data_IF_169151748324
#
_entry.id   IF_169151748324
#
_cell.length_a   1.000
_cell.length_b   1.000
_cell.length_c   1.000
_cell.angle_alpha   90.00
_cell.angle_beta   90.00
_cell.angle_gamma   90.00
#
_symmetry.space_group_name_H-M   'P 1'
#
loop_
_entity.id
_entity.type
_entity.pdbx_description
1 polymer ?
#
# COMPACT_ATOMS: atom_id res chain seq x y z
N UNK A 1 7.54 -42.08 15.21
CA UNK A 1 6.94 -41.57 13.64
C UNK A 1 8.30 -41.57 12.79
N UNK A 2 8.22 -42.92 12.33
CA UNK A 2 9.25 -43.42 11.30
C UNK A 2 9.42 -42.83 10.04
N UNK A 3 10.87 -42.04 9.57
CA UNK A 3 11.26 -41.99 8.31
C UNK A 3 10.23 -42.58 7.18
N UNK A 4 10.10 -43.72 7.14
CA UNK A 4 9.15 -44.86 6.33
C UNK A 4 7.72 -44.39 6.00
N UNK A 5 7.00 -43.74 7.06
CA UNK A 5 5.68 -43.38 7.04
C UNK A 5 5.59 -42.41 5.99
N UNK A 6 6.53 -41.09 6.44
CA UNK A 6 6.82 -40.08 5.46
C UNK A 6 7.01 -40.40 3.98
N UNK A 7 7.79 -40.91 3.97
CA UNK A 7 7.98 -41.12 2.80
C UNK A 7 6.90 -42.06 1.57
N UNK A 8 6.24 -43.16 2.54
CA UNK A 8 4.85 -43.34 1.69
C UNK A 8 3.42 -42.72 1.60
N UNK A 9 3.26 -41.55 2.96
CA UNK A 9 2.78 -40.21 2.47
C UNK A 9 3.12 -39.22 1.20
N UNK A 10 4.22 -39.07 1.27
CA UNK A 10 4.78 -38.18 -0.07
C UNK A 10 4.59 -39.29 -1.46
N UNK A 11 4.80 -40.31 -1.30
CA UNK A 11 4.31 -41.09 -2.48
C UNK A 11 3.04 -41.23 -2.92
N UNK A 12 2.27 -40.87 -2.30
CA UNK A 12 0.37 -41.37 -1.67
C UNK A 12 0.08 -39.87 -2.67
N UNK A 13 0.36 -38.78 -2.31
CA UNK A 13 0.03 -37.22 -2.85
C UNK A 13 0.59 -37.06 -3.76
N UNK A 14 1.46 -37.81 -4.10
CA UNK A 14 2.34 -37.54 -5.92
C UNK A 14 1.36 -38.44 -6.49
N UNK A 15 0.80 -39.97 -6.46
CA UNK A 15 -0.22 -40.27 -7.33
C UNK A 15 -1.17 -40.25 -7.37
N UNK A 16 -1.99 -38.95 -6.27
CA UNK A 16 -3.06 -37.97 -6.29
C UNK A 16 -3.22 -36.83 -6.86
N UNK A 17 -1.50 -36.62 -7.12
CA UNK A 17 -1.53 -35.15 -8.70
C UNK A 17 -1.58 -35.10 -9.81
N UNK A 18 -1.71 -37.27 -10.55
CA UNK A 18 -0.94 -37.28 -11.52
C UNK A 18 -2.45 -37.06 -12.23
N UNK A 19 -3.84 -37.41 -11.56
CA UNK A 19 -4.82 -37.63 -12.54
C UNK A 19 -5.61 -36.03 -12.90
N UNK A 20 -5.55 -35.85 -13.94
CA UNK A 20 -6.22 -34.40 -14.21
C UNK A 20 -7.83 -35.13 -14.12
N UNK A 21 -8.25 -33.87 -13.49
CA UNK A 21 -9.56 -33.50 -13.34
C UNK A 21 -10.21 -33.25 -14.47
N UNK A 22 -10.80 -33.70 -15.13
CA UNK A 22 -11.27 -33.37 -16.51
C UNK A 22 -12.67 -32.62 -16.29
N UNK A 23 -13.59 -31.76 -15.42
CA UNK A 23 -14.90 -31.61 -15.15
C UNK A 23 -14.93 -30.03 -15.53
N UNK A 24 -14.69 -29.61 -16.76
CA UNK A 24 -15.19 -28.52 -17.28
C UNK A 24 -16.58 -28.57 -17.43
N UNK A 25 -17.51 -28.06 -17.09
CA UNK A 25 -18.73 -27.47 -18.45
C UNK A 25 -18.58 -27.24 -19.54
N UNK A 26 -19.24 -27.43 -20.45
CA UNK A 26 -19.17 -27.18 -21.95
C UNK A 26 -19.97 -26.00 -22.12
N UNK A 27 -18.85 -24.72 -22.17
CA UNK A 27 -19.28 -23.29 -22.79
C UNK A 27 -18.75 -22.09 -22.00
N UNK A 28 -17.76 -22.17 -21.45
CA UNK A 28 -16.91 -21.45 -21.02
C UNK A 28 -16.06 -20.80 -22.03
N UNK A 29 -16.34 -20.45 -23.49
CA UNK A 29 -15.28 -19.90 -24.23
C UNK A 29 -14.84 -18.37 -23.81
N UNK A 30 -13.26 -18.22 -22.82
CA UNK A 30 -12.51 -17.31 -22.43
C UNK A 30 -13.06 -16.33 -23.21
N UNK A 31 -13.46 -15.44 -23.01
CA UNK A 31 -13.46 -14.22 -24.17
C UNK A 31 -12.75 -13.12 -23.05
N UNK A 32 -11.97 -12.16 -23.44
CA UNK A 32 -11.98 -11.53 -22.76
C UNK A 32 -12.63 -9.96 -22.47
N UNK A 33 -13.49 -10.10 -21.58
CA UNK A 33 -14.49 -9.41 -21.27
C UNK A 33 -14.47 -8.02 -20.91
N UNK A 34 -14.51 -6.68 -21.61
CA UNK A 34 -13.98 -5.54 -21.16
C UNK A 34 -14.38 -5.42 -20.02
N UNK A 35 -14.50 -4.79 -18.68
CA UNK A 35 -15.34 -4.33 -18.04
C UNK A 35 -16.46 -3.08 -18.12
N UNK A 36 -17.28 -2.90 -18.17
CA UNK A 36 -17.83 -1.78 -18.71
C UNK A 36 -17.97 -0.51 -17.62
N UNK A 37 -17.39 0.57 -18.00
CA UNK A 37 -17.83 1.75 -17.13
C UNK A 37 -18.75 2.26 -16.38
N UNK A 38 -20.10 1.85 -16.99
CA UNK A 38 -21.12 1.63 -16.28
C UNK A 38 -22.10 1.44 -15.13
N UNK A 39 -21.09 0.16 -14.10
CA UNK A 39 -21.30 -0.26 -12.89
C UNK A 39 -20.60 0.64 -11.58
N UNK A 40 -19.74 1.77 -12.11
CA UNK A 40 -19.60 2.94 -11.31
C UNK A 40 -20.50 4.13 -11.06
N UNK A 41 -21.08 3.34 -9.80
CA UNK A 41 -22.72 4.12 -9.23
C UNK A 41 -21.62 5.59 -8.83
N UNK A 42 -22.06 6.82 -9.91
CA UNK A 42 -21.11 7.81 -9.43
C UNK A 42 -21.55 8.55 -8.42
N UNK A 43 -20.98 8.54 -7.08
CA UNK A 43 -20.84 9.62 -6.10
C UNK A 43 -20.87 10.69 -6.40
N UNK A 44 -22.37 11.87 -6.08
CA UNK A 44 -22.62 13.17 -5.91
C UNK A 44 -20.51 13.56 -5.67
N UNK A 45 -19.77 14.36 -6.36
CA UNK A 45 -18.64 14.73 -5.58
C UNK A 45 -18.78 15.74 -4.64
N UNK A 46 -17.88 14.90 -3.58
CA UNK A 46 -17.48 15.88 -2.79
C UNK A 46 -16.15 16.51 -2.85
N UNK A 47 -15.91 17.70 -2.81
CA UNK A 47 -14.47 17.83 -3.39
C UNK A 47 -13.35 17.69 -2.26
N UNK A 48 -13.88 16.43 -1.47
CA UNK A 48 -12.77 15.93 0.00
C UNK A 48 -12.96 14.69 -1.28
N UNK A 49 -13.80 14.24 -2.02
CA UNK A 49 -13.57 12.77 -2.79
C UNK A 49 -12.94 12.96 -4.02
N UNK A 50 -12.75 13.81 -4.45
CA UNK A 50 -11.66 14.02 -5.95
C UNK A 50 -10.47 13.95 -6.01
N UNK A 51 -9.77 14.63 -4.19
CA UNK A 51 -8.46 14.89 -3.82
C UNK A 51 -8.21 13.27 -3.64
N UNK A 52 -8.95 12.49 -2.44
CA UNK A 52 -8.36 11.17 -1.94
C UNK A 52 -8.34 10.37 -3.35
N UNK A 53 -8.86 10.56 -4.81
CA UNK A 53 -9.21 9.75 -5.65
C UNK A 53 -8.02 9.83 -6.69
N UNK A 54 -7.08 11.59 -6.13
CA UNK A 54 -6.61 11.97 -6.66
C UNK A 54 -5.21 10.62 -6.06
N UNK A 55 -4.83 11.15 -5.11
CA UNK A 55 -4.15 10.01 -4.18
C UNK A 55 -3.95 8.69 -4.24
N UNK A 56 -5.06 8.10 -4.56
CA UNK A 56 -5.09 6.97 -4.95
C UNK A 56 -4.82 6.39 -6.10
N UNK A 57 -5.20 7.43 -7.08
CA UNK A 57 -4.43 6.65 -8.45
C UNK A 57 -2.98 7.03 -8.57
N UNK A 58 -1.98 8.27 -7.79
CA UNK A 58 -1.07 8.68 -7.96
C UNK A 58 0.25 7.41 -7.86
N UNK A 59 1.08 7.84 -8.90
CA UNK A 59 2.03 6.91 -8.92
C UNK A 59 2.49 6.83 -7.33
N UNK A 60 3.10 5.27 -7.26
CA UNK A 60 3.84 4.50 -5.76
C UNK A 60 4.71 5.71 -5.09
N UNK A 61 5.95 5.93 -5.69
CA UNK A 61 6.82 6.56 -5.66
C UNK A 61 6.00 8.22 -4.63
N UNK A 62 5.16 8.61 -5.47
CA UNK A 62 4.04 10.22 -4.50
C UNK A 62 3.65 9.48 -3.17
N UNK A 63 2.71 8.18 -3.13
CA UNK A 63 2.42 8.02 -2.16
C UNK A 63 3.46 7.54 -1.29
N UNK A 64 4.44 6.94 -1.70
CA UNK A 64 5.13 6.83 -0.41
C UNK A 64 6.25 7.92 -0.21
N UNK A 65 6.24 9.18 -0.75
CA UNK A 65 7.32 10.21 -0.50
C UNK A 65 6.12 10.64 0.59
N UNK A 66 4.55 10.99 0.48
CA UNK A 66 3.73 11.66 1.26
C UNK A 66 3.69 10.52 2.40
N UNK A 67 3.48 9.04 2.71
CA UNK A 67 3.43 8.56 3.92
C UNK A 67 4.66 8.79 4.72
N UNK A 68 5.89 8.21 3.93
CA UNK A 68 7.18 9.43 4.46
C UNK A 68 7.24 10.55 5.21
N UNK A 69 6.99 11.68 4.48
CA UNK A 69 6.77 12.80 4.71
C UNK A 69 5.59 13.07 6.15
N UNK A 70 4.54 12.30 6.31
CA UNK A 70 3.55 11.96 7.08
C UNK A 70 4.01 11.46 8.41
N UNK A 71 4.73 10.71 8.34
CA UNK A 71 5.83 9.94 9.45
C UNK A 71 6.63 10.88 9.67
N UNK A 72 7.24 11.02 9.02
CA UNK A 72 8.34 12.28 10.20
C UNK A 72 7.55 13.59 10.52
N UNK A 73 6.45 13.85 9.65
CA UNK A 73 5.71 14.47 10.65
C UNK A 73 5.00 14.76 11.81
N UNK A 74 4.79 13.62 11.88
CA UNK A 74 3.84 13.16 13.22
C UNK A 74 5.71 12.54 14.08
N UNK A 75 6.88 12.24 13.85
CA UNK A 75 7.96 12.42 14.65
C UNK A 75 8.37 13.26 15.72
N UNK A 76 8.57 14.22 14.39
CA UNK A 76 8.52 15.51 14.73
C UNK A 76 7.98 16.57 15.86
N UNK A 77 6.59 16.09 15.83
CA UNK A 77 5.69 16.11 16.40
C UNK A 77 5.69 15.74 17.73
N UNK A 78 6.26 14.20 18.03
CA UNK A 78 6.05 13.99 19.27
C UNK A 78 7.62 14.35 19.92
N UNK A 79 8.76 14.18 19.35
CA UNK A 79 9.80 15.35 19.70
C UNK A 79 9.53 16.36 19.95
N UNK A 80 8.58 17.20 20.02
CA UNK A 80 8.22 18.59 20.49
C UNK A 80 7.77 18.12 21.92
N UNK A 81 6.95 17.24 21.97
CA UNK A 81 6.40 16.74 22.97
C UNK A 81 7.42 16.31 23.91
N UNK A 82 8.49 15.74 23.78
CA UNK A 82 9.38 15.52 24.80
C UNK A 82 11.03 16.61 24.79
N UNK A 83 9.99 17.51 24.00
CA UNK A 83 11.32 19.05 24.60
C UNK A 83 12.43 18.60 23.85
N UNK A 84 12.42 18.46 22.06
CA UNK A 84 13.47 18.10 21.45
C UNK A 84 13.45 19.89 21.25
N UNK A 85 15.33 19.80 20.95
CA UNK A 85 15.38 21.31 20.47
C UNK A 85 14.57 21.49 18.86
N UNK A 86 14.20 22.81 19.09
CA UNK A 86 13.87 23.46 18.30
C UNK A 86 13.95 23.05 16.21
N UNK A 87 15.31 23.40 16.14
CA UNK A 87 15.68 22.82 14.97
C UNK A 87 15.47 21.49 14.71
N UNK A 88 15.55 20.59 15.31
CA UNK A 88 15.00 19.44 15.01
C UNK A 88 13.82 18.81 14.29
N UNK A 89 12.71 19.19 15.56
CA UNK A 89 11.33 19.14 15.40
C UNK A 89 11.23 20.28 13.73
N UNK A 90 11.42 21.05 13.65
CA UNK A 90 11.52 21.74 12.49
C UNK A 90 12.25 21.06 11.23
N UNK A 91 13.43 20.36 11.40
CA UNK A 91 13.93 19.89 10.25
C UNK A 91 12.89 18.40 9.65
N UNK A 92 12.32 17.65 11.08
CA UNK A 92 11.29 16.59 10.49
C UNK A 92 10.22 17.36 10.11
N UNK A 93 9.93 18.50 10.65
CA UNK A 93 7.99 18.62 10.12
C UNK A 93 8.51 19.53 8.65
N UNK A 94 9.22 20.07 8.36
CA UNK A 94 9.47 20.67 7.18
C UNK A 94 10.04 20.29 6.44
N UNK A 95 11.10 18.67 6.61
CA UNK A 95 11.83 18.05 5.87
C UNK A 95 10.62 16.84 5.23
N UNK A 96 9.46 16.70 6.03
CA UNK A 96 8.41 16.02 6.06
C UNK A 96 7.45 16.66 4.86
N UNK A 97 7.14 17.36 4.97
CA UNK A 97 6.38 18.56 4.44
C UNK A 97 6.65 18.66 2.72
N UNK A 98 8.25 19.23 2.97
CA UNK A 98 9.31 18.90 1.41
C UNK A 98 9.39 17.66 1.05
N UNK A 99 9.41 16.27 1.70
CA UNK A 99 9.34 15.46 0.88
C UNK A 99 8.04 14.85 0.69
N UNK A 100 6.55 15.07 0.87
CA UNK A 100 5.31 15.40 0.72
C UNK A 100 4.84 15.79 -0.10
N UNK A 101 5.59 16.97 -0.75
CA UNK A 101 5.09 17.92 -2.02
C UNK A 101 5.82 17.83 -2.91
N UNK A 102 7.24 17.22 -3.39
CA UNK A 102 8.26 17.20 -3.75
C UNK A 102 9.21 16.30 -4.17
N UNK A 103 9.27 15.19 -3.27
CA UNK A 103 10.46 14.09 -2.66
C UNK A 103 10.23 12.68 -3.69
N UNK A 104 9.35 13.13 -4.80
CA UNK A 104 8.31 11.83 -5.01
C UNK A 104 9.71 11.36 -6.45
N UNK A 105 10.12 11.66 -6.84
CA UNK A 105 11.31 11.79 -7.73
C UNK A 105 12.70 10.83 -7.00
N UNK A 106 12.60 11.75 -6.03
CA UNK A 106 14.20 11.50 -4.96
C UNK A 106 13.58 10.21 -4.48
N UNK A 107 12.50 9.47 -3.45
CA UNK A 107 11.91 8.41 -3.25
C UNK A 107 12.30 7.13 -4.80
N UNK A 108 12.04 7.78 -5.64
CA UNK A 108 11.94 6.98 -7.11
C UNK A 108 13.22 6.40 -7.11
N UNK A 109 13.88 6.84 -6.76
CA UNK A 109 15.86 6.33 -7.28
C UNK A 109 16.15 5.82 -5.73
N UNK A 110 15.11 5.55 -5.08
CA UNK A 110 15.70 5.33 -3.83
C UNK A 110 15.33 3.87 -3.31
N UNK A 111 13.93 3.14 -4.15
CA UNK A 111 13.37 2.51 -3.85
C UNK A 111 14.21 1.28 -4.77
N UNK A 112 14.23 0.25 -3.65
CA UNK A 112 14.67 -1.46 -4.14
C UNK A 112 13.70 -1.25 -5.91
N UNK A 113 14.63 -2.26 -7.10
CA UNK A 113 13.89 -2.35 -8.19
C UNK A 113 12.79 -3.47 -7.38
N UNK A 114 12.49 -4.06 -6.84
CA UNK A 114 11.62 -5.15 -6.55
C UNK A 114 10.16 -4.18 -5.77
N UNK A 115 10.14 -2.78 -5.65
CA UNK A 115 8.88 -2.14 -5.11
C UNK A 115 9.04 -0.86 -6.47
N UNK A 116 9.10 -1.19 -7.62
CA UNK A 116 9.53 -0.44 -9.11
C UNK A 116 7.81 -0.51 -9.52
N UNK A 117 6.73 0.20 -9.51
CA UNK A 117 5.77 -0.59 -10.32
C UNK A 117 5.57 -0.43 -11.55
N UNK A 118 6.11 1.08 -12.11
CA UNK A 118 6.27 1.85 -13.09
C UNK A 118 8.27 1.97 -13.41
N UNK A 119 8.50 1.60 -14.77
CA UNK A 119 10.23 2.19 -14.73
C UNK A 119 10.15 3.35 -15.15
N UNK A 120 9.30 4.09 -15.18
CA UNK A 120 9.44 5.56 -15.07
C UNK A 120 9.45 6.53 -13.83
N UNK A 121 10.01 7.49 -13.40
CA UNK A 121 10.12 8.16 -12.66
C UNK A 121 8.80 9.34 -12.61
N UNK A 122 7.31 9.89 -11.93
CA UNK A 122 6.77 10.64 -11.70
C UNK A 122 7.22 12.04 -12.63
N UNK A 123 6.28 12.17 -13.36
CA UNK A 123 6.49 13.44 -14.15
C UNK A 123 6.16 14.80 -13.10
N UNK A 124 6.30 15.48 -13.09
CA UNK A 124 6.21 17.34 -12.44
C UNK A 124 4.88 17.34 -12.21
N UNK A 125 4.18 17.46 -13.46
CA UNK A 125 2.59 17.37 -13.60
C UNK A 125 2.33 16.64 -12.36
N UNK A 126 2.50 15.30 -12.55
CA UNK A 126 2.00 14.00 -11.33
C UNK A 126 2.23 14.72 -9.99
N UNK A 127 3.44 15.31 -9.68
CA UNK A 127 3.86 16.01 -8.30
C UNK A 127 2.87 16.94 -7.98
N UNK A 128 3.06 18.10 -8.71
CA UNK A 128 2.07 19.04 -8.91
C UNK A 128 1.03 18.94 -8.57
N UNK A 129 0.30 17.98 -8.96
CA UNK A 129 -1.54 17.70 -8.94
C UNK A 129 -1.64 17.42 -7.44
N UNK A 130 -0.45 15.76 -7.05
CA UNK A 130 -0.69 15.32 -5.53
C UNK A 130 -0.25 16.08 -4.40
N UNK A 131 0.32 17.49 -5.11
CA UNK A 131 1.13 18.44 -4.02
C UNK A 131 -0.05 19.36 -3.31
N UNK A 132 -1.09 19.73 -4.37
CA UNK A 132 -2.31 20.71 -4.68
C UNK A 132 -3.30 19.80 -3.71
N UNK A 133 -3.59 18.51 -2.80
CA UNK A 133 -4.35 17.67 -2.01
C UNK A 133 -3.81 17.34 -1.29
N UNK A 134 -5.12 17.16 0.04
CA UNK A 134 -4.83 16.60 0.86
C UNK A 134 -3.95 17.17 2.00
N UNK A 135 -3.07 16.47 3.02
CA UNK A 135 -2.92 17.46 4.15
C UNK A 135 -1.68 18.03 4.06
N UNK A 136 -1.10 17.96 2.82
CA UNK A 136 0.37 19.17 2.66
C UNK A 136 0.17 20.21 1.88
N UNK A 137 -1.29 20.18 1.76
CA UNK A 137 -1.84 21.39 0.69
C UNK A 137 -2.13 22.14 1.80
N UNK A 138 -2.68 23.93 1.33
CA UNK A 138 -3.05 25.01 1.51
C UNK A 138 -4.60 24.51 2.22
N UNK A 139 -5.08 23.65 1.14
CA UNK A 139 -6.72 23.41 1.36
C UNK A 139 -6.96 21.78 2.46
N UNK A 140 -6.21 21.48 2.50
CA UNK A 140 -5.94 20.38 3.48
C UNK A 140 -6.02 20.53 4.86
N UNK A 141 -5.53 21.82 5.16
CA UNK A 141 -5.03 22.66 6.82
C UNK A 141 -6.58 22.69 7.06
N UNK A 142 -7.45 24.03 5.85
CA UNK A 142 -8.94 23.72 6.73
C UNK A 142 -9.60 22.96 6.84
N UNK A 143 -9.30 21.88 6.28
CA UNK A 143 -10.11 20.42 6.29
C UNK A 143 -9.25 19.31 6.99
N UNK A 144 -8.32 19.72 7.72
CA UNK A 144 -7.28 19.10 8.79
C UNK A 144 -7.73 17.32 8.94
N UNK A 145 -8.93 17.19 9.74
CA UNK A 145 -9.52 15.62 10.25
C UNK A 145 -9.56 15.11 9.31
N UNK A 146 -10.31 15.56 8.11
CA UNK A 146 -10.24 14.74 6.94
C UNK A 146 -8.90 14.38 5.82
N UNK A 147 -8.45 15.46 6.37
CA UNK A 147 -7.25 15.02 5.05
C UNK A 147 -5.96 14.50 5.76
N UNK A 148 -6.21 14.61 7.28
CA UNK A 148 -5.32 13.60 8.25
C UNK A 148 -5.88 11.95 7.93
N UNK A 149 -7.24 11.63 7.83
CA UNK A 149 -7.74 10.30 7.55
C UNK A 149 -7.34 10.29 6.07
N UNK A 150 -7.72 10.73 5.71
CA UNK A 150 -6.67 10.68 3.94
C UNK A 150 -5.32 9.95 3.75
N UNK A 151 -4.43 10.95 4.49
CA UNK A 151 -3.01 10.34 4.57
C UNK A 151 -2.52 9.15 5.02
N UNK A 152 -3.56 9.07 6.70
CA UNK A 152 -2.98 8.06 7.17
C UNK A 152 -3.93 6.62 6.62
N UNK A 153 -4.60 6.51 6.38
CA UNK A 153 -5.26 5.38 4.74
C UNK A 153 -4.13 5.34 4.03
N UNK A 154 -3.43 6.13 3.34
CA UNK A 154 -2.34 6.54 2.57
C UNK A 154 -1.19 5.75 3.12
N UNK A 155 -0.77 6.03 4.32
CA UNK A 155 0.43 5.07 4.97
C UNK A 155 0.01 3.94 5.16
N UNK A 156 -1.02 3.20 5.64
CA UNK A 156 -1.29 2.29 5.50
C UNK A 156 -1.28 1.33 4.31
N UNK A 157 -1.75 1.77 3.41
CA UNK A 157 -1.68 1.16 2.13
C UNK A 157 -0.22 0.73 1.41
N UNK A 158 0.30 2.19 2.06
CA UNK A 158 2.07 2.34 1.24
C UNK A 158 2.81 1.56 2.23
N UNK A 159 2.57 1.06 3.44
CA UNK A 159 3.38 0.43 4.53
C UNK A 159 2.78 -1.19 4.10
N UNK A 160 1.56 -1.37 3.35
CA UNK A 160 1.16 -2.80 3.25
C UNK A 160 2.17 -3.36 1.99
N UNK A 161 1.98 -2.79 1.15
CA UNK A 161 2.79 -3.01 0.13
C UNK A 161 4.01 -3.20 -0.04
N UNK A 162 4.64 -2.30 1.12
CA UNK A 162 5.88 -1.85 1.39
C UNK A 162 6.17 -3.94 2.25
N UNK A 163 5.31 -4.20 2.92
CA UNK A 163 5.43 -5.38 3.76
C UNK A 163 5.30 -6.56 2.71
N UNK A 164 4.47 -6.15 1.88
CA UNK A 164 4.41 -7.59 0.80
C UNK A 164 5.17 -7.66 -0.48
N UNK A 165 5.94 -6.19 -0.71
CA UNK A 165 6.85 -6.70 -1.48
C UNK A 165 6.03 -6.31 -3.21
N UNK A 166 4.77 -5.58 -2.98
CA UNK A 166 3.78 -5.69 -4.53
C UNK A 166 3.46 -7.18 -5.11
N UNK A 167 3.87 -7.52 -4.55
CA UNK A 167 3.25 -9.20 -4.78
C UNK A 167 1.71 -9.72 -4.62
N UNK A 168 1.63 -10.35 -5.22
CA UNK A 168 0.29 -11.28 -5.06
C UNK A 168 0.59 -12.66 -4.13
N UNK A 169 0.44 -12.73 -2.90
CA UNK A 169 0.05 -14.05 -2.29
C UNK A 169 -0.30 -13.95 -1.13
N UNK A 170 -0.26 -14.80 -0.50
CA UNK A 170 -0.84 -14.82 0.64
C UNK A 170 -1.22 -14.36 1.89
N UNK A 171 -0.15 -13.35 1.88
CA UNK A 171 0.03 -12.40 2.64
C UNK A 171 -0.90 -11.04 2.45
N UNK A 172 -0.57 -10.80 1.26
CA UNK A 172 -1.58 -9.74 0.27
C UNK A 172 -2.81 -9.78 0.56
N UNK A 173 -3.28 -11.28 0.12
CA UNK A 173 -4.70 -11.34 0.30
C UNK A 173 -5.03 -11.12 1.74
N UNK A 174 -4.39 -11.39 2.44
CA UNK A 174 -5.17 -11.77 4.09
C UNK A 174 -4.66 -10.15 4.13
N UNK A 175 -3.88 -9.55 3.43
CA UNK A 175 -3.75 -8.29 3.91
C UNK A 175 -4.61 -6.79 3.61
N UNK A 176 -5.17 -7.21 2.21
CA UNK A 176 -5.94 -6.42 1.94
C UNK A 176 -7.62 -7.56 1.74
N UNK A 177 -7.97 -8.24 2.66
CA UNK A 177 -9.07 -8.73 2.96
C UNK A 177 -9.81 -8.07 4.18
N UNK A 178 -10.82 -7.32 3.68
CA UNK A 178 -11.55 -6.33 4.32
C UNK A 178 -10.87 -4.75 4.56
N UNK A 179 -10.89 -4.29 5.60
CA UNK A 179 -10.38 -2.98 6.50
C UNK A 179 -8.73 -2.80 6.88
N UNK A 180 -8.15 -2.04 6.40
CA UNK A 180 -7.01 -2.19 6.50
C UNK A 180 -6.48 -1.40 7.73
N UNK A 181 -5.78 -2.01 8.80
CA UNK A 181 -5.78 -1.27 10.15
C UNK A 181 -4.20 -1.07 10.18
N UNK A 182 -3.67 -0.70 11.07
CA UNK A 182 -2.10 -1.03 11.51
C UNK A 182 -1.82 -2.45 12.37
N UNK A 183 -2.90 -2.47 13.23
CA UNK A 183 -2.81 -3.51 14.21
C UNK A 183 -2.77 -4.94 12.93
N UNK A 184 -3.49 -4.62 12.48
CA UNK A 184 -3.49 -5.85 11.06
C UNK A 184 -2.07 -5.97 10.44
N UNK A 185 -1.54 -5.14 9.70
CA UNK A 185 -0.21 -5.20 9.35
C UNK A 185 0.67 -5.66 9.87
N UNK A 186 0.90 -4.84 11.54
CA UNK A 186 1.61 -5.79 12.35
C UNK A 186 1.61 -6.92 12.86
N UNK A 187 0.14 -7.87 13.06
CA UNK A 187 -0.19 -8.75 13.42
C UNK A 187 0.30 -9.92 12.23
N UNK A 188 0.25 -9.73 10.97
CA UNK A 188 0.05 -10.57 9.94
C UNK A 188 1.80 -10.62 9.50
N UNK A 189 2.62 -9.42 9.64
CA UNK A 189 3.97 -8.68 9.49
C UNK A 189 4.56 -10.17 10.55
N UNK A 190 4.22 -9.79 12.28
CA UNK A 190 4.60 -10.69 12.86
C UNK A 190 4.55 -11.71 12.86
N UNK A 191 3.15 -12.75 12.69
CA UNK A 191 2.76 -13.82 12.53
C UNK A 191 3.71 -14.62 11.24
N UNK A 192 3.68 -13.87 10.45
CA UNK A 192 4.98 -14.63 9.24
C UNK A 192 6.40 -14.60 9.46
N UNK A 193 6.83 -13.21 10.15
CA UNK A 193 8.07 -13.87 11.14
C UNK A 193 8.51 -14.41 12.01
N UNK A 194 7.41 -14.93 12.69
CA UNK A 194 7.43 -15.68 14.10
C UNK A 194 7.21 -17.07 13.74
N UNK A 195 6.42 -17.26 13.26
CA UNK A 195 5.55 -19.06 12.45
C UNK A 195 6.03 -19.18 11.05
N UNK A 196 6.92 -18.28 10.09
CA UNK A 196 7.33 -18.62 9.08
C UNK A 196 6.47 -19.21 7.83
N UNK A 197 4.96 -18.65 8.30
CA UNK A 197 3.79 -19.19 7.25
C UNK A 197 2.97 -18.73 7.86
N UNK A 198 2.12 -18.02 6.56
CA UNK A 198 0.68 -17.41 7.13
C UNK A 198 -0.57 -18.31 6.82
N UNK A 199 -1.12 -18.38 7.21
CA UNK A 199 -2.00 -19.39 7.40
C UNK A 199 -3.66 -18.52 6.24
N UNK A 200 -3.31 -19.00 5.09
CA UNK A 200 -4.41 -19.19 3.86
C UNK A 200 -4.81 -20.47 3.89
#
# INVERSE_FOLDING_TARGET
MDASELAQLAKEREARRGKPSSCAPPGATSVPLPIPETWRAKPKPSPTSDGLHTLIGAHRSIKLARSFGFASAAVGMLLLLFGAGRMTVLLFVLGGIGLARGGAALMHGLLPGMLIESPRPPTPDEMARASAVGLFSLEGVKTFGVSLGAEYILALDSLAWCCTYGKKNCLTDAMYSGELSLGKITSLVWGKLREGVIRC
#
